data_IF_991524370476
#
_entry.id   IF_991524370476
#
_cell.length_a   1.000
_cell.length_b   1.000
_cell.length_c   1.000
_cell.angle_alpha   90.00
_cell.angle_beta   90.00
_cell.angle_gamma   90.00
#
_symmetry.space_group_name_H-M   'P 1'
#
loop_
_entity.id
_entity.type
_entity.pdbx_description
1 polymer ?
#
# COMPACT_ATOMS: atom_id res chain seq x y z
N UNK A 1 -2.58 6.02 19.42
CA UNK A 1 -3.34 6.08 18.69
C UNK A 1 -4.46 5.76 18.73
N UNK A 2 -6.07 6.13 18.58
CA UNK A 2 -7.21 4.99 18.17
C UNK A 2 -8.00 6.02 17.31
N UNK A 3 -8.99 5.42 16.50
CA UNK A 3 -9.96 6.11 15.81
C UNK A 3 -11.36 5.79 16.36
N UNK A 4 -12.36 6.38 15.98
CA UNK A 4 -13.70 5.49 16.06
C UNK A 4 -13.84 5.30 14.37
N UNK A 5 -14.78 3.87 14.24
CA UNK A 5 -15.41 3.91 12.90
C UNK A 5 -16.59 3.31 12.68
N UNK A 6 -17.66 4.12 11.99
CA UNK A 6 -18.53 3.66 11.72
C UNK A 6 -19.16 2.49 11.35
N UNK A 7 -19.65 1.39 11.77
CA UNK A 7 -19.91 -0.06 10.81
C UNK A 7 -21.47 0.59 10.54
N UNK A 8 -21.59 -0.38 9.59
CA UNK A 8 -23.12 -0.31 9.27
C UNK A 8 -23.43 -1.79 9.19
N UNK A 9 -24.38 -2.53 9.98
CA UNK A 9 -24.87 -4.27 9.93
C UNK A 9 -25.86 -4.44 8.87
N UNK A 10 -25.92 -5.55 8.52
CA UNK A 10 -26.82 -6.19 7.40
C UNK A 10 -28.27 -5.73 7.77
N UNK A 11 -28.28 -5.11 8.99
CA UNK A 11 -29.78 -4.63 9.38
C UNK A 11 -29.78 -3.22 9.08
N UNK A 12 -28.91 -2.77 8.43
CA UNK A 12 -28.69 -1.23 8.83
C UNK A 12 -28.40 0.08 9.86
N UNK A 13 -28.23 -0.82 10.78
CA UNK A 13 -27.36 -0.48 12.74
C UNK A 13 -26.41 0.03 12.34
N UNK A 14 -26.32 0.99 12.47
CA UNK A 14 -24.67 2.35 12.44
C UNK A 14 -24.20 1.76 14.10
N UNK A 15 -22.64 1.20 13.85
CA UNK A 15 -22.11 1.10 15.21
C UNK A 15 -21.16 1.61 14.88
N UNK A 16 -20.23 2.58 16.48
CA UNK A 16 -19.06 3.02 16.64
C UNK A 16 -17.99 1.98 17.37
N UNK A 17 -17.84 1.82 16.54
CA UNK A 17 -16.56 1.11 17.40
C UNK A 17 -14.80 1.89 17.19
N UNK A 18 -14.79 1.44 18.48
CA UNK A 18 -13.34 2.03 18.61
C UNK A 18 -11.91 1.48 18.66
N UNK A 19 -11.45 1.58 17.26
CA UNK A 19 -10.02 0.96 16.93
C UNK A 19 -8.81 1.43 17.22
N UNK A 20 -7.98 0.76 17.96
CA UNK A 20 -6.75 0.94 19.03
C UNK A 20 -5.57 0.27 17.47
N UNK A 21 -4.50 1.46 17.58
CA UNK A 21 -3.24 1.24 16.55
C UNK A 21 -3.12 -0.38 17.25
N UNK A 22 -2.45 -1.30 16.18
CA UNK A 22 -1.63 -2.34 16.79
C UNK A 22 -0.40 -2.18 17.07
N UNK A 23 0.22 -3.19 17.87
CA UNK A 23 1.75 -2.36 18.32
C UNK A 23 2.55 -2.35 17.12
N UNK A 24 2.61 -3.77 15.91
CA UNK A 24 3.59 -2.85 14.55
C UNK A 24 3.08 -2.33 14.02
N UNK A 25 2.45 -1.42 13.96
CA UNK A 25 1.53 0.23 13.42
C UNK A 25 2.44 1.48 14.28
N UNK A 26 1.97 0.91 15.32
CA UNK A 26 2.70 1.98 16.90
C UNK A 26 4.91 1.83 16.42
N UNK A 27 5.30 1.02 16.48
CA UNK A 27 6.62 1.07 16.26
C UNK A 27 6.55 1.16 14.89
N UNK A 28 5.70 1.02 13.57
CA UNK A 28 6.83 1.41 12.29
C UNK A 28 6.13 3.04 12.32
N UNK A 29 5.20 3.36 13.22
CA UNK A 29 5.07 5.24 12.90
C UNK A 29 6.32 5.68 13.69
N UNK A 30 6.86 4.98 15.25
CA UNK A 30 8.02 5.53 15.51
C UNK A 30 9.05 5.34 14.71
N UNK A 31 9.65 4.10 13.76
CA UNK A 31 10.34 4.08 12.96
C UNK A 31 10.31 5.03 11.72
N UNK A 32 9.45 5.37 10.87
CA UNK A 32 8.91 6.48 10.27
C UNK A 32 9.26 7.96 11.06
N UNK A 33 9.45 8.20 12.23
CA UNK A 33 9.77 9.41 12.60
C UNK A 33 11.37 9.96 12.59
N UNK A 34 11.33 8.37 13.46
CA UNK A 34 13.27 8.39 13.34
C UNK A 34 13.61 8.65 12.38
N UNK A 35 13.15 7.72 10.88
CA UNK A 35 14.16 8.39 9.95
C UNK A 35 13.83 9.59 8.89
N UNK A 36 12.56 10.07 9.31
CA UNK A 36 12.57 11.30 9.07
C UNK A 36 13.60 12.75 10.02
N UNK A 37 14.02 12.30 11.25
CA UNK A 37 14.87 13.29 12.23
C UNK A 37 15.92 12.79 11.95
N UNK A 38 16.51 11.78 10.92
CA UNK A 38 17.69 11.47 9.71
C UNK A 38 17.86 11.98 8.96
N UNK A 39 16.67 11.94 8.19
CA UNK A 39 16.66 13.48 7.11
C UNK A 39 16.39 12.44 6.02
N UNK A 40 15.81 10.77 6.17
CA UNK A 40 15.64 9.93 5.18
C UNK A 40 14.07 9.78 4.72
N UNK A 41 13.53 10.59 3.75
CA UNK A 41 12.74 10.56 3.35
C UNK A 41 11.58 9.14 2.44
N UNK A 42 12.31 8.65 2.12
CA UNK A 42 12.36 7.17 1.67
C UNK A 42 12.43 5.99 2.22
N UNK A 43 11.49 5.38 2.15
CA UNK A 43 11.89 3.82 2.79
C UNK A 43 10.89 2.85 2.94
N UNK A 44 10.95 1.56 2.90
CA UNK A 44 9.74 0.66 2.98
C UNK A 44 9.16 -0.12 4.41
N UNK A 45 7.88 -0.16 4.30
CA UNK A 45 7.45 -0.87 5.24
C UNK A 45 7.02 -1.85 5.07
N UNK A 46 7.83 -3.06 5.61
CA UNK A 46 7.72 -4.93 5.36
C UNK A 46 6.67 -5.32 6.00
N UNK A 47 5.42 -4.80 5.87
CA UNK A 47 4.27 -5.81 6.98
C UNK A 47 3.64 -6.77 6.17
N UNK A 48 3.41 -8.11 6.86
CA UNK A 48 2.65 -9.21 6.11
C UNK A 48 0.95 -8.74 5.79
N UNK A 49 0.43 -9.26 4.51
CA UNK A 49 -0.86 -9.18 4.49
C UNK A 49 -1.92 -9.30 5.75
N UNK A 50 -2.95 -8.46 5.76
CA UNK A 50 -3.95 -8.37 6.95
C UNK A 50 -3.29 -7.79 8.53
N UNK A 51 -1.73 -7.17 8.26
CA UNK A 51 -1.68 -6.48 9.20
C UNK A 51 -2.06 -5.22 9.93
N UNK A 52 -3.08 -4.58 8.53
CA UNK A 52 -3.26 -3.14 8.67
C UNK A 52 -2.67 -2.47 8.28
N UNK A 53 -2.04 -2.48 6.62
CA UNK A 53 -1.07 -1.56 6.20
C UNK A 53 -2.28 -0.05 6.20
N UNK A 54 -3.11 -0.10 5.53
CA UNK A 54 -4.43 1.29 5.24
C UNK A 54 -4.31 1.64 6.52
N UNK A 55 -4.39 1.01 7.99
CA UNK A 55 -4.77 1.83 9.39
C UNK A 55 -3.69 2.27 9.62
N UNK A 56 -2.49 1.48 8.99
CA UNK A 56 -0.91 2.28 9.59
C UNK A 56 -0.68 3.79 8.38
N UNK A 57 -1.46 3.48 7.49
CA UNK A 57 -1.42 5.13 6.83
C UNK A 57 -2.50 6.20 7.42
N UNK A 58 -4.02 5.72 7.90
CA UNK A 58 -4.81 6.65 8.48
C UNK A 58 -4.13 7.18 9.39
N UNK A 59 -3.53 6.21 10.45
CA UNK A 59 -2.68 6.29 11.82
C UNK A 59 -1.87 7.78 11.66
N UNK A 60 -1.08 7.41 10.39
CA UNK A 60 0.20 8.48 10.19
C UNK A 60 -0.66 9.87 9.84
N UNK A 61 -1.53 9.72 9.13
CA UNK A 61 -2.01 11.17 8.51
C UNK A 61 -1.98 12.00 9.87
N UNK A 62 -2.53 11.72 10.92
CA UNK A 62 -2.67 12.55 11.83
C UNK A 62 -1.14 13.10 12.81
N UNK A 63 -0.13 11.79 12.78
CA UNK A 63 0.82 11.83 13.37
C UNK A 63 2.18 12.50 12.58
N UNK A 64 2.10 12.66 11.44
CA UNK A 64 2.50 13.00 10.69
C UNK A 64 2.24 14.55 10.23
N UNK A 65 0.86 14.79 10.18
CA UNK A 65 0.49 15.92 10.04
C UNK A 65 1.13 16.95 11.13
N UNK A 66 0.74 16.24 12.49
CA UNK A 66 1.24 17.59 14.09
C UNK A 66 3.31 17.71 14.01
N UNK A 67 3.62 16.32 12.98
CA UNK A 67 5.36 16.39 13.21
C UNK A 67 5.49 17.69 12.00
N UNK A 68 5.15 17.78 10.89
CA UNK A 68 5.30 18.68 10.02
C UNK A 68 4.90 20.18 10.56
N UNK A 69 3.53 20.13 11.40
CA UNK A 69 3.30 21.69 11.64
C UNK A 69 4.43 22.01 12.57
N UNK A 70 4.75 20.93 13.56
CA UNK A 70 6.31 21.70 14.38
C UNK A 70 7.18 22.43 13.54
N UNK A 71 7.53 21.47 12.17
CA UNK A 71 8.65 22.48 11.63
C UNK A 71 8.10 23.62 10.58
N UNK A 72 6.43 24.25 10.87
CA UNK A 72 6.14 25.43 9.62
C UNK A 72 5.43 24.57 8.51
N UNK A 73 5.20 23.54 8.34
CA UNK A 73 5.21 23.22 6.98
C UNK A 73 3.74 22.35 6.93
N UNK A 74 2.92 22.63 6.26
CA UNK A 74 1.62 22.01 5.96
C UNK A 74 1.91 20.58 4.82
N UNK A 75 1.12 19.41 6.00
CA UNK A 75 1.46 17.92 5.43
C UNK A 75 0.44 17.66 4.38
N UNK A 76 0.49 17.55 3.20
CA UNK A 76 -0.51 16.26 2.35
C UNK A 76 -0.26 15.37 2.05
N UNK A 77 -1.66 14.10 1.98
CA UNK A 77 -1.15 12.97 2.10
C UNK A 77 -1.87 12.54 0.99
N UNK A 78 -0.94 11.18 0.83
CA UNK A 78 -1.51 10.49 -0.66
C UNK A 78 -1.89 9.16 -0.41
N UNK A 79 -2.49 8.06 -0.41
CA UNK A 79 -2.55 6.92 -0.74
C UNK A 79 -2.57 6.35 -2.18
N UNK A 80 -1.66 5.48 -2.36
CA UNK A 80 -1.18 5.32 -4.50
C UNK A 80 -1.65 3.70 -4.34
N UNK A 81 -2.26 3.80 -4.97
CA UNK A 81 -2.62 2.21 -5.50
C UNK A 81 -2.95 1.92 -6.86
N UNK A 82 -2.42 0.34 -7.06
CA UNK A 82 -2.26 0.22 -8.40
C UNK A 82 -3.83 -0.63 -9.35
N UNK A 83 -4.79 -0.35 -8.61
CA UNK A 83 -5.64 -1.00 -8.98
C UNK A 83 -7.30 -0.45 -8.64
N UNK A 84 -8.04 -0.62 -9.14
CA UNK A 84 -9.70 0.35 -8.96
C UNK A 84 -10.64 0.24 -8.06
N UNK A 85 -10.12 -1.20 -7.77
CA UNK A 85 -10.60 -1.92 -6.88
C UNK A 85 -10.32 -1.39 -5.52
N UNK A 86 -9.19 -1.60 -5.11
CA UNK A 86 -8.27 -0.80 -4.00
C UNK A 86 -8.41 0.64 -3.88
N UNK A 87 -8.57 1.07 -4.72
CA UNK A 87 -8.62 2.86 -4.49
C UNK A 87 -10.65 3.14 -3.57
N UNK A 88 -11.50 2.28 -4.24
CA UNK A 88 -12.14 2.21 -3.13
C UNK A 88 -12.68 1.71 -2.03
N UNK A 89 -11.56 0.60 -1.81
CA UNK A 89 -11.77 -0.21 -0.86
C UNK A 89 -11.14 1.01 0.22
N UNK A 90 -9.86 1.57 -0.37
CA UNK A 90 -9.15 2.32 0.63
C UNK A 90 -10.04 3.72 1.28
N UNK A 91 -10.30 4.31 0.22
CA UNK A 91 -11.15 5.63 0.58
C UNK A 91 -12.48 5.22 1.09
N UNK A 92 -13.18 4.07 1.40
CA UNK A 92 -14.58 3.62 2.49
C UNK A 92 -13.72 3.39 3.95
N UNK A 93 -12.24 2.99 3.74
CA UNK A 93 -11.33 2.92 5.24
C UNK A 93 -11.46 3.83 5.38
N UNK A 94 -10.86 4.96 4.76
CA UNK A 94 -10.51 6.19 5.62
C UNK A 94 -11.36 7.19 5.73
N UNK A 95 -12.72 6.74 4.82
CA UNK A 95 -13.81 8.11 5.17
C UNK A 95 -14.84 7.44 6.54
N UNK A 96 -14.93 5.79 6.86
CA UNK A 96 -15.59 5.35 7.63
C UNK A 96 -14.31 5.68 9.40
N UNK A 97 -13.45 6.10 9.12
CA UNK A 97 -12.41 6.18 10.24
C UNK A 97 -12.22 8.12 10.39
N UNK A 98 -13.38 8.84 9.83
CA UNK A 98 -13.10 10.24 9.64
C UNK A 98 -12.56 10.76 9.29
N UNK A 99 -11.44 10.63 7.72
CA UNK A 99 -10.97 11.28 7.24
C UNK A 99 -11.69 11.90 6.15
N UNK A 100 -11.48 13.34 5.39
CA UNK A 100 -11.89 13.62 3.82
C UNK A 100 -11.05 13.19 3.03
N UNK A 101 -11.83 12.60 2.48
CA UNK A 101 -11.22 11.26 0.98
C UNK A 101 -11.57 11.98 -0.35
N UNK A 102 -10.35 12.28 -0.95
CA UNK A 102 -10.28 13.29 -2.08
C UNK A 102 -10.02 11.85 -3.19
N UNK A 103 -11.03 11.61 -4.51
CA UNK A 103 -10.67 10.50 -5.03
C UNK A 103 -9.50 11.21 -6.64
N UNK A 104 -8.53 10.40 -6.71
CA UNK A 104 -7.91 11.28 -8.32
C UNK A 104 -8.16 9.68 -9.16
N UNK A 105 -8.80 10.23 -10.09
CA UNK A 105 -8.33 9.15 -11.14
C UNK A 105 -8.21 9.28 -12.88
N UNK A 106 -7.63 11.15 -12.78
CA UNK A 106 -7.21 11.58 -13.87
C UNK A 106 -5.84 12.14 -13.57
N UNK A 107 -5.21 12.26 -14.86
CA UNK A 107 -3.48 13.12 -14.63
C UNK A 107 -3.78 14.16 -13.84
N UNK A 108 -5.05 15.04 -15.26
CA UNK A 108 -5.11 16.34 -14.53
C UNK A 108 -5.51 16.76 -13.13
N UNK A 109 -6.75 15.86 -12.86
CA UNK A 109 -6.86 16.56 -11.14
C UNK A 109 -5.85 15.66 -10.22
N UNK A 110 -4.86 14.72 -10.53
CA UNK A 110 -3.80 14.69 -9.73
C UNK A 110 -2.57 15.95 -9.59
N UNK A 111 -2.65 16.56 -10.83
CA UNK A 111 -1.78 17.93 -11.10
C UNK A 111 -2.16 18.86 -10.92
N UNK A 112 -3.72 19.25 -10.60
CA UNK A 112 -4.56 20.09 -9.80
C UNK A 112 -4.31 20.19 -8.36
N UNK A 113 -4.80 18.73 -8.07
CA UNK A 113 -4.74 18.57 -6.55
C UNK A 113 -3.21 18.64 -6.10
N UNK A 114 -1.85 18.37 -6.31
CA UNK A 114 -0.55 18.54 -6.35
C UNK A 114 -0.77 20.39 -6.63
N UNK A 115 -0.78 20.74 -7.03
CA UNK A 115 -0.66 22.55 -7.27
C UNK A 115 -1.89 23.41 -5.88
N UNK A 116 -2.76 22.69 -5.41
CA UNK A 116 -3.16 23.07 -4.71
C UNK A 116 -2.69 23.51 -2.88
N UNK A 117 -2.49 24.43 -3.16
CA UNK A 117 -1.69 24.91 -1.50
C UNK A 117 -2.62 24.36 -0.07
N UNK A 118 -4.06 24.47 0.03
CA UNK A 118 -4.93 23.47 0.79
C UNK A 118 -5.41 22.52 0.58
N UNK A 119 -6.17 21.75 1.85
CA UNK A 119 -7.02 20.71 1.61
C UNK A 119 -8.61 21.36 0.73
N UNK A 120 -8.71 20.80 0.14
CA UNK A 120 -10.29 21.42 -0.65
C UNK A 120 -11.01 21.81 0.44
N UNK A 121 -11.36 21.43 1.27
CA UNK A 121 -11.82 21.88 2.55
C UNK A 121 -11.13 22.60 3.66
N UNK A 122 -12.06 24.16 3.28
CA UNK A 122 -11.44 24.87 4.64
C UNK A 122 -12.18 24.46 5.68
N UNK A 123 -12.59 23.73 5.79
CA UNK A 123 -13.38 22.54 8.05
C UNK A 123 -11.76 22.27 8.47
N UNK A 124 -10.56 22.12 7.91
CA UNK A 124 -9.47 21.99 9.15
C UNK A 124 -9.47 20.51 9.56
N UNK A 125 -10.27 20.03 8.61
CA UNK A 125 -10.36 17.90 8.92
C UNK A 125 -9.22 17.77 8.37
N UNK A 126 -8.58 16.86 8.97
CA UNK A 126 -7.78 15.57 8.39
C UNK A 126 -8.07 14.98 7.15
N UNK A 127 -7.16 15.13 6.15
CA UNK A 127 -7.79 14.38 4.82
C UNK A 127 -6.69 13.85 3.82
N UNK A 128 -7.24 12.68 3.01
CA UNK A 128 -6.12 11.87 2.39
C UNK A 128 -6.65 11.98 0.68
N UNK A 129 -5.72 12.27 -0.18
CA UNK A 129 -6.08 12.05 -1.25
C UNK A 129 -5.32 10.44 -1.65
N UNK A 130 -6.53 9.69 -2.40
CA UNK A 130 -6.45 8.14 -2.46
C UNK A 130 -6.12 8.40 -4.47
N UNK A 131 -5.23 8.12 -4.77
CA UNK A 131 -4.62 7.65 -6.27
C UNK A 131 -4.42 6.81 -6.75
N UNK A 132 -5.36 6.32 -7.98
CA UNK A 132 -5.44 5.20 -8.78
C UNK A 132 -3.91 5.43 -9.88
N UNK A 133 -2.40 4.69 -9.58
CA UNK A 133 -1.33 5.02 -11.15
C UNK A 133 -1.92 4.25 -12.47
N UNK A 134 -2.71 3.02 -12.31
CA UNK A 134 -2.57 2.38 -13.60
C UNK A 134 -3.06 3.47 -15.14
N UNK A 135 -3.84 4.60 -14.55
CA UNK A 135 -4.17 5.41 -15.38
C UNK A 135 -2.95 6.91 -15.52
N UNK A 136 -1.83 6.31 -15.44
CA UNK A 136 -0.81 7.60 -15.69
C UNK A 136 -0.08 7.11 -16.28
N UNK A 137 0.23 7.70 -17.18
CA UNK A 137 1.73 7.52 -18.34
C UNK A 137 2.79 7.84 -17.88
N UNK A 138 3.91 8.05 -17.99
CA UNK A 138 4.81 8.44 -17.98
C UNK A 138 5.01 9.95 -18.06
N UNK A 139 4.59 10.33 -18.81
CA UNK A 139 4.29 11.96 -19.49
C UNK A 139 3.67 12.49 -17.77
N UNK A 140 3.08 11.88 -16.98
CA UNK A 140 1.71 12.34 -16.17
C UNK A 140 2.16 12.91 -14.72
N UNK A 141 3.79 13.70 -15.18
CA UNK A 141 4.34 14.24 -14.10
C UNK A 141 4.39 15.94 -13.98
N UNK A 142 3.53 16.06 -12.85
CA UNK A 142 3.88 17.83 -12.48
C UNK A 142 5.22 18.14 -12.79
N UNK A 143 5.71 19.80 -13.57
CA UNK A 143 7.18 19.88 -13.80
C UNK A 143 7.24 20.19 -12.03
N UNK A 144 8.74 20.81 -12.16
CA UNK A 144 9.58 20.62 -10.52
C UNK A 144 8.81 22.36 -10.00
N UNK A 145 9.00 23.16 -10.97
CA UNK A 145 7.96 24.46 -10.72
C UNK A 145 6.74 24.56 -9.82
N UNK A 146 6.16 23.47 -10.13
CA UNK A 146 4.68 23.69 -9.49
C UNK A 146 4.63 22.98 -8.25
N UNK A 147 5.37 22.22 -7.48
CA UNK A 147 5.63 21.78 -5.79
C UNK A 147 6.24 23.09 -5.11
N UNK A 148 5.00 23.83 -4.43
CA UNK A 148 5.25 24.62 -3.13
C UNK A 148 6.41 23.99 -2.01
N UNK A 149 7.06 24.68 -1.47
CA UNK A 149 8.35 24.39 -0.56
C UNK A 149 7.83 24.26 0.80
N UNK A 150 6.58 24.96 0.87
CA UNK A 150 5.64 24.69 2.58
C UNK A 150 4.96 24.26 2.27
N UNK A 151 4.65 22.93 1.28
CA UNK A 151 3.58 21.84 1.28
C UNK A 151 5.10 20.69 1.40
N UNK A 152 4.76 19.97 2.72
CA UNK A 152 5.11 18.78 2.93
C UNK A 152 4.38 17.65 2.38
N UNK A 153 4.74 17.02 0.74
CA UNK A 153 3.69 15.83 0.56
C UNK A 153 4.61 14.34 1.16
N UNK A 154 3.30 13.64 1.22
CA UNK A 154 3.58 12.16 1.99
C UNK A 154 2.79 11.38 1.21
N UNK A 155 3.50 10.34 0.54
CA UNK A 155 2.82 9.44 -0.16
C UNK A 155 3.04 7.69 0.18
N UNK A 156 1.81 7.03 0.89
CA UNK A 156 1.72 6.11 1.31
C UNK A 156 1.60 5.14 -0.14
N UNK A 157 2.64 4.43 -0.85
CA UNK A 157 2.80 3.52 -1.63
C UNK A 157 2.50 1.66 -1.76
N UNK A 158 1.24 1.85 -1.66
CA UNK A 158 0.43 0.31 -1.61
C UNK A 158 0.76 -0.44 -2.49
N UNK A 159 0.90 -2.14 -2.15
CA UNK A 159 1.53 -3.18 -3.05
C UNK A 159 2.82 -2.72 -3.69
N UNK A 160 3.45 -2.08 -2.97
CA UNK A 160 4.80 -1.55 -3.87
C UNK A 160 5.51 -2.50 -4.34
N UNK A 161 6.03 -3.39 -4.53
CA UNK A 161 6.12 -4.94 -5.60
C UNK A 161 5.49 -4.57 -6.87
N UNK A 162 4.41 -4.44 -7.28
CA UNK A 162 3.77 -4.69 -8.04
C UNK A 162 3.76 -3.78 -9.80
N UNK A 163 3.84 -2.77 -8.86
CA UNK A 163 3.82 -1.09 -10.15
C UNK A 163 4.75 -0.61 -10.91
N UNK A 164 5.91 -0.89 -9.91
CA UNK A 164 7.20 0.10 -9.67
C UNK A 164 7.90 0.33 -10.15
N UNK A 165 8.23 0.20 -11.36
CA UNK A 165 9.53 -0.13 -12.40
C UNK A 165 10.57 0.93 -11.85
N UNK A 166 11.91 0.81 -11.91
CA UNK A 166 12.92 2.01 -11.57
C UNK A 166 13.00 2.83 -12.79
N UNK A 167 12.67 2.39 -14.07
CA UNK A 167 12.76 3.48 -14.94
C UNK A 167 11.76 3.48 -15.86
N UNK A 168 11.28 5.34 -16.21
CA UNK A 168 9.81 4.98 -17.21
C UNK A 168 8.71 4.25 -16.95
N UNK A 169 8.49 4.45 -15.53
CA UNK A 169 6.91 4.46 -14.70
C UNK A 169 7.17 6.23 -14.34
N UNK A 170 5.56 5.94 -13.99
CA UNK A 170 5.07 7.55 -13.42
C UNK A 170 5.53 7.76 -11.76
N UNK A 171 5.69 7.04 -10.85
CA UNK A 171 6.08 6.79 -9.39
C UNK A 171 7.84 7.38 -9.88
N UNK A 172 8.51 6.67 -11.10
CA UNK A 172 10.36 7.05 -11.12
C UNK A 172 9.92 8.51 -11.63
N UNK A 173 9.18 9.27 -12.44
CA UNK A 173 8.82 10.26 -12.91
C UNK A 173 8.63 11.32 -11.72
N UNK A 174 7.44 10.85 -10.68
CA UNK A 174 7.11 11.49 -9.25
C UNK A 174 8.94 11.88 -8.36
N UNK A 175 8.91 10.60 -8.39
CA UNK A 175 10.26 10.81 -7.49
C UNK A 175 11.27 11.41 -7.83
N UNK A 176 11.59 11.77 -9.33
CA UNK A 176 12.28 12.48 -9.94
C UNK A 176 11.99 14.23 -9.75
N UNK A 177 10.76 14.41 -9.85
CA UNK A 177 10.28 15.76 -9.87
C UNK A 177 10.12 16.26 -8.43
N UNK A 178 9.19 15.10 -7.82
CA UNK A 178 8.83 16.22 -5.92
C UNK A 178 10.12 15.43 -5.18
N UNK A 179 11.14 15.67 -5.40
CA UNK A 179 12.69 15.19 -4.47
C UNK A 179 12.53 15.61 -3.11
N UNK A 180 11.54 16.34 -2.78
CA UNK A 180 11.07 16.60 -1.11
C UNK A 180 9.99 15.83 -0.54
N UNK A 181 9.70 15.01 -1.47
CA UNK A 181 8.53 14.06 -0.76
C UNK A 181 8.87 13.19 0.09
N UNK A 182 8.44 12.61 1.29
CA UNK A 182 8.11 11.83 1.99
C UNK A 182 7.34 10.34 1.24
N UNK A 183 8.35 9.44 0.63
CA UNK A 183 7.75 8.41 0.10
C UNK A 183 8.24 6.85 0.92
N UNK A 184 6.66 6.29 1.38
CA UNK A 184 6.34 5.28 2.42
C UNK A 184 6.33 3.67 1.32
N UNK A 185 6.75 3.07 1.19
CA UNK A 185 6.20 1.84 0.60
C UNK A 185 5.77 0.96 1.61
N UNK A 186 4.76 0.38 1.19
CA UNK A 186 4.03 -0.37 1.80
C UNK A 186 3.82 -1.83 1.18
N UNK A 187 4.33 -2.89 1.75
CA UNK A 187 4.01 -4.04 0.66
C UNK A 187 4.42 -5.06 2.05
N UNK A 188 3.72 -6.65 1.42
CA UNK A 188 3.61 -7.82 2.57
C UNK A 188 5.12 -8.40 1.77
N UNK A 189 4.78 -8.22 0.42
CA UNK A 189 5.52 -9.38 0.07
C UNK A 189 7.04 -8.22 -1.49
N UNK A 190 8.06 -7.77 -0.15
CA UNK A 190 9.19 -7.03 -1.59
C UNK A 190 9.84 -8.09 -2.37
N UNK A 191 10.20 -7.40 -3.72
CA UNK A 191 10.43 -7.95 -4.35
C UNK A 191 12.01 -8.06 -4.38
N UNK A 192 13.23 -9.24 -3.97
CA UNK A 192 13.94 -9.22 -3.87
C UNK A 192 15.18 -10.12 -4.55
N UNK A 193 15.98 -9.75 -5.37
CA UNK A 193 16.35 -10.20 -6.77
C UNK A 193 17.39 -9.28 -7.77
N UNK A 194 17.66 -10.20 -8.39
CA UNK A 194 18.85 -9.15 -9.36
C UNK A 194 17.95 -8.24 -10.71
N UNK A 195 17.22 -9.19 -10.88
CA UNK A 195 16.52 -8.38 -11.84
C UNK A 195 15.42 -6.94 -11.14
N UNK A 196 15.39 -7.01 -10.30
CA UNK A 196 14.43 -5.77 -9.88
C UNK A 196 14.51 -5.97 -8.17
N UNK A 197 14.80 -5.10 -7.68
CA UNK A 197 14.62 -5.06 -5.96
C UNK A 197 14.14 -3.75 -5.42
N UNK A 198 13.16 -4.27 -4.42
CA UNK A 198 12.39 -2.97 -3.72
C UNK A 198 12.96 -1.90 -3.29
N UNK A 199 14.15 -2.69 -2.72
CA UNK A 199 15.04 -1.43 -2.08
C UNK A 199 15.92 -0.67 -2.97
N UNK A 200 16.09 -0.85 -4.46
CA UNK A 200 16.39 -0.02 -5.21
C UNK A 200 16.26 1.22 -5.88
N UNK A 201 14.62 0.85 -5.59
CA UNK A 201 13.54 2.22 -5.85
C UNK A 201 13.18 2.64 -4.52
N UNK A 202 12.43 2.14 -3.24
CA UNK A 202 12.57 3.10 -2.32
C UNK A 202 13.66 3.17 -1.25
N UNK A 203 14.51 2.27 -0.83
CA UNK A 203 15.44 2.67 -0.25
C UNK A 203 15.51 1.74 0.94
N UNK A 204 15.84 1.49 2.16
CA UNK A 204 16.03 1.19 3.12
C UNK A 204 15.18 0.54 3.96
N UNK A 205 14.68 -0.90 4.42
CA UNK A 205 13.38 -0.87 5.19
C UNK A 205 13.75 0.40 6.66
N UNK A 206 12.35 0.69 6.86
CA UNK A 206 11.99 1.96 7.67
C UNK A 206 11.37 0.66 9.18
N UNK A 207 10.26 -0.40 8.75
CA UNK A 207 10.07 -1.34 9.71
C UNK A 207 10.12 -2.87 8.94
N UNK A 208 9.91 -3.99 9.36
CA UNK A 208 10.10 -4.97 9.50
C UNK A 208 8.93 -5.63 10.35
N UNK A 209 7.86 -6.20 10.15
CA UNK A 209 6.86 -7.77 10.41
C UNK A 209 6.29 -8.47 10.03
N UNK A 210 7.51 -9.62 10.09
CA UNK A 210 7.38 -10.60 9.33
C UNK A 210 6.58 -11.70 9.71
N UNK A 211 5.85 -12.72 8.61
CA UNK A 211 5.00 -13.63 8.45
C UNK A 211 5.49 -14.46 9.44
N UNK A 212 6.36 -14.91 10.30
CA UNK A 212 6.48 -15.71 11.50
C UNK A 212 5.62 -15.20 13.23
N UNK A 213 6.17 -13.91 12.85
CA UNK A 213 5.87 -13.03 14.30
C UNK A 213 4.25 -12.72 14.07
N UNK A 214 3.52 -12.18 13.03
CA UNK A 214 2.20 -12.20 12.22
C UNK A 214 1.40 -13.67 12.58
N UNK A 215 1.87 -14.65 12.86
CA UNK A 215 0.96 -16.08 12.82
C UNK A 215 1.05 -16.08 14.63
N UNK A 216 2.34 -15.64 14.63
CA UNK A 216 2.49 -15.89 16.23
C UNK A 216 1.36 -14.99 17.59
N UNK A 217 1.65 -13.57 16.58
CA UNK A 217 0.34 -12.82 17.08
C UNK A 217 -1.08 -13.06 17.05
N UNK A 218 -1.34 -14.18 15.92
CA UNK A 218 -2.78 -14.24 15.71
C UNK A 218 -3.47 -13.55 14.77
N UNK A 219 -2.56 -12.53 13.92
CA UNK A 219 -3.04 -12.01 12.99
C UNK A 219 -2.90 -12.36 11.82
N UNK A 220 -1.98 -13.78 11.65
CA UNK A 220 -2.37 -14.34 10.02
C UNK A 220 -2.28 -15.86 10.58
N UNK A 221 -3.08 -16.62 9.18
CA UNK A 221 -2.82 -17.98 9.79
C UNK A 221 -1.84 -18.77 8.94
N UNK A 222 -1.44 -19.47 9.85
CA UNK A 222 -0.64 -20.24 9.56
C UNK A 222 -0.76 -21.43 8.42
N UNK A 223 0.27 -21.05 6.93
CA UNK A 223 -0.17 -22.07 6.23
C UNK A 223 0.02 -23.39 6.31
N UNK A 224 -0.67 -24.33 6.55
CA UNK A 224 -0.16 -25.78 6.74
C UNK A 224 -0.29 -26.70 4.98
N UNK A 225 0.86 -26.93 4.50
CA UNK A 225 0.51 -27.14 3.74
C UNK A 225 0.74 -29.24 3.46
N UNK A 226 -0.40 -29.71 2.65
CA UNK A 226 -0.13 -31.05 3.52
C UNK A 226 0.35 -32.01 1.90
N UNK A 227 0.99 -32.49 1.92
CA UNK A 227 1.96 -33.47 1.17
C UNK A 227 0.30 -34.60 0.31
N UNK A 228 0.04 -34.52 -1.04
CA UNK A 228 -0.76 -35.62 -1.46
C UNK A 228 -0.09 -36.93 -0.84
N UNK A 229 -0.97 -38.31 -0.46
CA UNK A 229 -0.73 -39.35 0.30
C UNK A 229 0.34 -39.93 -1.00
N UNK A 230 1.09 -40.13 -0.73
CA UNK A 230 2.14 -41.50 -1.57
C UNK A 230 0.45 -42.08 -2.80
N UNK A 231 -0.16 -42.99 -1.65
CA UNK A 231 -1.46 -43.80 -2.96
C UNK A 231 -1.61 -43.33 -3.68
N UNK A 232 -2.50 -41.84 -3.21
CA UNK A 232 -3.57 -40.73 -4.45
C UNK A 232 -1.69 -40.56 -5.46
N UNK A 233 -1.14 -40.28 -5.25
CA UNK A 233 -0.07 -39.76 -6.12
C UNK A 233 0.14 -40.84 -7.35
N UNK A 234 0.80 -42.14 -6.54
CA UNK A 234 0.53 -43.10 -7.41
C UNK A 234 -0.87 -43.75 -8.21
N UNK A 235 -2.41 -43.54 -7.62
CA UNK A 235 -3.06 -43.84 -8.35
C UNK A 235 -3.37 -42.89 -9.26
N UNK A 236 -3.14 -41.27 -9.18
CA UNK A 236 -3.12 -40.30 -10.30
C UNK A 236 -1.93 -40.44 -11.22
N UNK A 237 -1.18 -41.08 -10.79
CA UNK A 237 0.09 -41.39 -11.86
C UNK A 237 0.01 -42.45 -12.75
N UNK A 238 -1.18 -43.96 -12.42
CA UNK A 238 -1.66 -44.89 -13.21
C UNK A 238 -2.42 -44.60 -14.16
N UNK A 239 -3.50 -43.18 -13.62
CA UNK A 239 -4.65 -43.06 -14.27
C UNK A 239 -3.89 -41.98 -15.65
N UNK A 240 -3.36 -41.13 -15.21
CA UNK A 240 -2.46 -40.15 -16.49
C UNK A 240 -2.19 -40.85 -17.41
N UNK A 241 -1.04 -42.48 -17.12
CA UNK A 241 -0.68 -43.29 -18.06
C UNK A 241 -1.64 -44.17 -18.57
N UNK A 242 -2.75 -44.08 -17.78
CA UNK A 242 -3.90 -45.43 -18.80
C UNK A 242 -4.99 -44.64 -19.83
N UNK A 243 -4.82 -43.25 -19.68
CA UNK A 243 -5.51 -42.27 -20.39
C UNK A 243 -4.15 -41.86 -21.76
N UNK A 244 -2.95 -41.30 -21.53
CA UNK A 244 -2.16 -41.63 -22.64
C UNK A 244 -1.96 -42.79 -23.25
N UNK A 245 -2.28 -44.01 -22.79
CA UNK A 245 -2.07 -45.23 -23.65
C UNK A 245 -3.15 -45.25 -24.58
N UNK A 246 -4.64 -45.14 -24.17
CA UNK A 246 -5.99 -44.63 -24.54
C UNK A 246 -6.22 -43.92 -25.57
N UNK A 247 -5.82 -42.92 -25.52
CA UNK A 247 -6.15 -41.59 -26.69
C UNK A 247 -5.16 -40.98 -27.51
N UNK A 248 -4.05 -42.16 -27.77
CA UNK A 248 -2.43 -41.49 -28.60
C UNK A 248 -2.35 -39.97 -28.53
N UNK A 249 -1.72 -39.76 -27.23
CA UNK A 249 -0.93 -38.31 -27.26
C UNK A 249 -1.38 -37.38 -27.14
N UNK A 250 -2.30 -37.11 -25.83
CA UNK A 250 -2.84 -36.25 -25.21
C UNK A 250 -1.37 -34.96 -24.78
N UNK A 251 -1.41 -33.98 -25.38
CA UNK A 251 -0.46 -32.93 -24.60
C UNK A 251 -0.25 -32.81 -23.35
N UNK A 252 0.84 -32.65 -22.31
CA UNK A 252 0.75 -32.01 -20.83
C UNK A 252 0.28 -31.04 -20.94
N UNK A 253 -0.66 -30.26 -21.93
CA UNK A 253 -1.09 -29.14 -21.58
C UNK A 253 -2.67 -29.36 -21.57
N UNK A 254 -2.89 -30.40 -21.99
CA UNK A 254 -4.57 -30.84 -22.24
C UNK A 254 -5.07 -31.90 -21.26
N UNK A 255 -4.23 -31.85 -19.66
CA UNK A 255 -4.07 -32.47 -18.58
C UNK A 255 -4.47 -31.69 -17.70
N UNK A 256 -3.96 -30.16 -17.47
CA UNK A 256 -4.24 -29.04 -16.89
C UNK A 256 -5.18 -28.21 -17.12
N UNK A 257 -5.97 -28.50 -17.82
CA UNK A 257 -7.37 -28.23 -18.44
C UNK A 257 -8.55 -28.02 -17.89
#
# INVERSE_FOLDING_TARGET
GFAYVERTDKNGIKTLQKHIMRYPQFFATLAIEKKLDAGVKHGIIWHTQGSGKTALAFHNVRYLRDYFQRQGKVAKFYFVVDRLDLLTQASEEFAARGLHVEKVNSKEDFIKNIKTIGTSNNSGEDSITVVNIQKFTEESVARKSDYDVDVQRIYFLDEAHRSYKPNGSFLANLMASDRDAVMIALTGTPLIGDGYNTKDVFGEYIHKYYYNRSIADGYTLKLIREGIKTEYRTKMQTILESLETEKGSLSKKDVYA
#
